data_IF_074809541593
#
_entry.id   IF_074809541593
#
_cell.length_a   1.000
_cell.length_b   1.000
_cell.length_c   1.000
_cell.angle_alpha   90.00
_cell.angle_beta   90.00
_cell.angle_gamma   90.00
#
_symmetry.space_group_name_H-M   'P 1'
#
loop_
_entity.id
_entity.type
_entity.pdbx_description
1 polymer ?
#
# COMPACT_ATOMS: atom_id res chain seq x y z
N UNK A 1 12.85 17.33 -7.96
CA UNK A 1 11.58 16.71 -7.52
C UNK A 1 12.71 14.96 -6.89
N UNK A 2 12.32 14.77 -5.91
CA UNK A 2 12.73 13.16 -5.37
C UNK A 2 12.08 11.98 -6.19
N UNK A 3 12.86 10.81 -6.33
CA UNK A 3 11.53 10.10 -6.78
C UNK A 3 12.61 8.86 -6.55
N UNK A 4 11.59 7.70 -5.47
CA UNK A 4 12.13 6.83 -4.75
C UNK A 4 11.07 5.80 -5.29
N UNK A 5 11.49 4.70 -5.27
CA UNK A 5 11.01 3.03 -6.29
C UNK A 5 9.67 3.90 -7.12
N UNK A 6 10.11 4.36 -7.74
CA UNK A 6 9.07 5.17 -8.84
C UNK A 6 7.94 5.98 -8.72
N UNK A 7 8.18 6.35 -7.21
CA UNK A 7 7.24 7.59 -6.89
C UNK A 7 7.43 8.62 -6.72
N UNK A 8 6.87 9.53 -7.30
CA UNK A 8 7.39 11.10 -7.39
C UNK A 8 6.78 11.62 -5.53
N UNK A 9 7.84 11.93 -5.20
CA UNK A 9 7.25 12.13 -3.06
C UNK A 9 7.21 13.96 -3.70
N UNK A 10 6.16 14.22 -2.80
CA UNK A 10 5.81 15.48 -2.58
C UNK A 10 6.84 16.07 -1.90
N UNK A 11 7.16 17.30 -2.65
CA UNK A 11 8.04 18.60 -2.74
C UNK A 11 8.19 18.98 -1.12
N UNK A 12 6.47 19.61 -1.19
CA UNK A 12 6.93 20.31 0.36
C UNK A 12 6.08 19.44 1.88
N UNK A 13 6.64 17.88 1.57
CA UNK A 13 6.05 17.66 2.76
C UNK A 13 7.63 16.99 3.34
N UNK A 14 7.06 16.72 4.79
CA UNK A 14 8.96 16.40 5.29
C UNK A 14 8.90 15.26 4.85
N UNK A 15 10.34 14.36 4.75
CA UNK A 15 10.87 13.23 4.05
C UNK A 15 9.92 12.22 4.66
N UNK A 16 9.61 12.33 6.44
CA UNK A 16 8.80 10.97 7.05
C UNK A 16 7.46 10.84 6.63
N UNK A 17 6.72 11.97 5.94
CA UNK A 17 5.83 12.01 5.41
C UNK A 17 5.45 11.73 4.25
N UNK A 18 6.41 11.74 3.36
CA UNK A 18 6.45 11.74 1.96
C UNK A 18 6.90 10.55 1.69
N UNK A 19 7.86 9.96 1.98
CA UNK A 19 7.89 8.29 2.53
C UNK A 19 6.46 7.48 2.11
N UNK A 20 5.81 8.32 3.04
CA UNK A 20 4.06 7.06 3.11
C UNK A 20 3.50 7.13 1.65
N UNK A 21 4.06 8.05 0.87
CA UNK A 21 3.56 8.13 -0.35
C UNK A 21 3.34 6.77 -1.29
N UNK A 22 4.22 5.75 -0.74
CA UNK A 22 5.52 5.23 -1.51
C UNK A 22 4.33 3.56 -0.76
N UNK A 23 3.39 2.88 -2.02
CA UNK A 23 3.00 1.44 -1.60
C UNK A 23 3.42 0.57 -0.62
N UNK A 24 3.12 0.66 0.61
CA UNK A 24 3.48 -0.39 1.72
C UNK A 24 4.54 0.24 2.32
N UNK A 25 4.86 1.76 2.88
CA UNK A 25 5.51 2.42 3.82
C UNK A 25 4.26 3.30 4.77
N UNK A 26 4.49 2.46 6.01
CA UNK A 26 3.63 3.42 6.80
C UNK A 26 4.41 4.66 7.59
N UNK A 27 3.97 5.37 8.71
CA UNK A 27 4.94 6.36 9.15
C UNK A 27 5.76 5.42 10.18
N UNK A 28 5.38 4.47 10.35
CA UNK A 28 6.75 3.82 11.47
C UNK A 28 7.51 3.07 10.42
N UNK A 29 7.20 2.92 9.36
CA UNK A 29 8.25 2.27 8.51
C UNK A 29 9.47 3.00 7.85
N UNK A 30 8.42 4.41 7.67
CA UNK A 30 9.20 6.02 7.26
C UNK A 30 10.10 6.12 8.19
N UNK A 31 9.99 6.23 8.99
CA UNK A 31 10.72 6.77 10.25
C UNK A 31 12.50 5.42 10.56
N UNK A 32 11.63 4.65 10.48
CA UNK A 32 13.30 3.72 10.60
C UNK A 32 13.68 3.58 9.22
N UNK A 33 13.13 3.52 7.99
CA UNK A 33 14.09 3.54 7.08
C UNK A 33 15.03 5.42 7.08
N UNK A 34 14.36 6.00 7.27
CA UNK A 34 15.41 6.98 7.69
C UNK A 34 16.14 6.93 8.63
N UNK A 35 16.21 6.51 9.78
CA UNK A 35 17.21 5.99 10.81
C UNK A 35 18.06 5.34 10.29
N UNK A 36 18.02 4.25 9.72
CA UNK A 36 18.45 3.40 8.51
C UNK A 36 20.23 4.24 7.62
N UNK A 37 19.13 5.43 7.08
CA UNK A 37 19.93 5.84 6.25
C UNK A 37 20.27 7.34 6.31
N UNK A 38 20.36 7.71 8.24
CA UNK A 38 21.03 8.54 8.79
C UNK A 38 20.58 9.57 7.86
N UNK A 39 19.31 9.96 7.64
CA UNK A 39 18.62 11.16 7.28
C UNK A 39 17.46 11.72 8.04
N UNK A 40 17.43 13.32 8.47
CA UNK A 40 16.71 13.38 9.41
C UNK A 40 15.24 13.74 9.13
N UNK A 41 14.47 12.93 9.60
CA UNK A 41 12.79 12.91 9.23
C UNK A 41 11.93 14.18 8.96
N UNK A 42 13.04 15.80 9.86
CA UNK A 42 12.45 16.95 9.35
C UNK A 42 12.75 17.38 8.10
N UNK A 43 13.34 16.52 7.41
CA UNK A 43 14.08 17.58 6.28
C UNK A 43 12.91 17.35 5.40
N UNK A 44 12.67 18.53 4.45
CA UNK A 44 11.37 18.51 3.28
C UNK A 44 12.13 17.84 2.25
N UNK A 45 11.22 17.33 1.45
CA UNK A 45 11.58 16.38 0.02
C UNK A 45 12.51 16.80 -0.73
N UNK A 46 12.20 18.37 -0.94
CA UNK A 46 12.59 19.28 -1.75
C UNK A 46 14.13 19.62 -1.19
N UNK A 47 14.25 19.63 -0.15
CA UNK A 47 15.58 19.71 0.12
C UNK A 47 16.47 18.80 0.53
N UNK A 48 16.01 17.40 0.12
CA UNK A 48 17.11 16.06 0.27
C UNK A 48 18.25 16.18 -0.59
N UNK A 49 19.60 16.23 -0.67
CA UNK A 49 20.43 15.65 -1.29
C UNK A 49 20.23 14.29 -2.38
N UNK A 50 21.31 14.41 -3.47
CA UNK A 50 21.28 12.85 -4.31
C UNK A 50 21.71 11.98 -3.52
N UNK A 51 22.71 12.05 -2.58
CA UNK A 51 23.33 11.06 -2.00
C UNK A 51 22.43 10.96 -0.79
N UNK A 52 21.20 11.45 0.19
CA UNK A 52 20.76 11.09 0.88
C UNK A 52 19.14 10.20 0.07
N UNK A 53 19.06 10.68 -1.12
CA UNK A 53 17.82 9.81 -1.82
C UNK A 53 18.32 8.45 -1.97
N UNK A 54 20.04 8.50 -2.57
CA UNK A 54 20.17 7.49 -2.57
C UNK A 54 20.61 5.82 -1.66
N UNK A 55 20.75 6.97 -0.68
CA UNK A 55 21.01 6.15 0.69
C UNK A 55 19.27 5.48 1.49
N UNK A 56 18.42 6.13 1.30
CA UNK A 56 17.27 6.13 1.51
C UNK A 56 17.08 4.65 0.38
N UNK A 57 16.79 4.90 -0.77
CA UNK A 57 16.29 3.78 -1.89
C UNK A 57 17.05 2.83 -1.39
N UNK A 58 18.69 2.93 -1.37
CA UNK A 58 19.04 1.46 -0.73
C UNK A 58 18.50 0.66 0.41
N UNK A 59 18.45 1.10 1.08
CA UNK A 59 17.44 0.81 2.63
C UNK A 59 16.03 0.17 2.27
N UNK A 60 15.47 1.08 1.14
CA UNK A 60 14.10 0.56 0.81
C UNK A 60 14.35 -0.71 0.28
N UNK A 61 15.25 -0.78 -0.50
CA UNK A 61 15.40 -2.17 -1.82
C UNK A 61 15.80 -3.14 -0.60
N UNK A 62 16.82 -2.70 0.04
CA UNK A 62 17.59 -4.17 0.94
C UNK A 62 16.12 -4.65 2.15
N UNK A 63 15.25 -3.65 2.74
CA UNK A 63 14.39 -4.28 3.79
C UNK A 63 12.73 -4.39 3.63
N UNK A 64 12.28 -3.49 2.55
CA UNK A 64 11.07 -3.76 2.42
C UNK A 64 10.63 -4.07 0.74
N UNK A 65 9.11 -4.81 0.91
CA UNK A 65 8.48 -4.78 0.00
C UNK A 65 7.36 -3.65 -0.60
N UNK A 66 7.73 -3.17 -1.58
CA UNK A 66 6.76 -2.02 -1.88
C UNK A 66 6.42 -1.90 -3.49
N UNK A 67 5.37 -0.90 -3.22
CA UNK A 67 4.42 -0.70 -5.02
C UNK A 67 4.19 -2.18 -5.80
N UNK A 68 4.19 -2.53 -6.89
CA UNK A 68 4.54 -3.25 -7.83
C UNK A 68 5.16 -4.82 -6.62
N UNK A 69 6.33 -4.83 -6.56
CA UNK A 69 6.21 -6.07 -5.74
C UNK A 69 5.51 -6.79 -4.79
N UNK A 70 5.26 -5.35 -3.93
CA UNK A 70 4.08 -5.52 -3.06
C UNK A 70 2.69 -5.96 -3.19
N UNK A 71 2.12 -5.18 -4.32
CA UNK A 71 1.23 -5.25 -5.35
C UNK A 71 1.01 -6.73 -5.68
N UNK A 72 1.59 -7.46 -6.27
CA UNK A 72 2.05 -8.46 -7.03
C UNK A 72 2.02 -9.84 -5.77
N UNK A 73 2.63 -9.60 -4.56
CA UNK A 73 3.18 -10.62 -3.42
C UNK A 73 1.20 -10.45 -3.23
N UNK A 74 0.76 -9.34 -2.77
CA UNK A 74 -0.54 -9.68 -2.36
C UNK A 74 -1.82 -10.24 -3.22
N UNK A 75 -1.64 -10.13 -4.56
CA UNK A 75 -2.52 -10.45 -5.28
C UNK A 75 -2.24 -12.41 -5.44
N UNK A 76 -0.97 -12.57 -5.40
CA UNK A 76 -0.57 -13.62 -5.41
C UNK A 76 -1.12 -14.59 -4.09
N UNK A 77 -1.03 -13.77 -2.63
CA UNK A 77 -1.62 -14.37 -1.71
C UNK A 77 -2.60 -14.75 -1.71
N UNK A 78 -4.24 -13.83 -2.31
CA UNK A 78 -5.51 -13.74 -2.68
C UNK A 78 -5.67 -14.98 -3.37
N UNK A 79 -4.94 -15.18 -4.37
CA UNK A 79 -4.97 -16.40 -5.42
C UNK A 79 -4.75 -17.65 -5.19
N UNK A 80 -3.65 -17.96 -4.15
CA UNK A 80 -3.56 -19.15 -3.65
C UNK A 80 -4.65 -19.31 -2.65
N UNK A 81 -4.95 -18.67 -1.78
CA UNK A 81 -6.37 -18.53 -0.98
C UNK A 81 -7.68 -19.20 -1.90
N UNK A 82 -7.93 -18.78 -2.93
CA UNK A 82 -8.59 -19.48 -3.14
C UNK A 82 -8.38 -20.42 -4.35
N UNK A 83 -7.37 -21.11 -4.29
CA UNK A 83 -6.94 -22.29 -5.00
C UNK A 83 -7.41 -23.31 -4.03
N UNK A 84 -6.98 -22.91 -2.69
CA UNK A 84 -7.04 -23.84 -1.85
C UNK A 84 -8.48 -24.07 -1.51
N UNK A 85 -9.26 -23.45 -1.79
CA UNK A 85 -10.93 -23.28 -1.37
C UNK A 85 -11.10 -23.00 0.09
N UNK A 86 -10.79 -22.25 0.81
CA UNK A 86 -10.36 -21.89 2.29
C UNK A 86 -11.91 -20.69 2.48
N UNK A 87 -12.53 -20.63 3.39
CA UNK A 87 -13.82 -19.49 3.21
C UNK A 87 -12.76 -18.25 2.79
N UNK A 88 -11.84 -17.67 3.12
CA UNK A 88 -11.40 -16.56 3.51
C UNK A 88 -11.15 -16.48 1.63
N UNK A 89 -10.66 -17.42 1.12
CA UNK A 89 -10.25 -17.71 -0.17
C UNK A 89 -11.93 -17.57 -1.42
N UNK A 90 -12.68 -18.58 -0.79
CA UNK A 90 -14.13 -18.14 -1.22
C UNK A 90 -14.85 -16.45 -0.94
N UNK A 91 -14.41 -15.91 -0.14
CA UNK A 91 -14.89 -14.46 0.24
C UNK A 91 -14.43 -13.94 -1.12
N UNK A 92 -13.17 -13.81 -1.25
CA UNK A 92 -12.27 -12.82 -2.13
C UNK A 92 -12.92 -13.17 -3.69
N UNK A 93 -13.08 -14.20 -4.01
CA UNK A 93 -13.37 -15.13 -5.04
C UNK A 93 -14.95 -14.06 -5.59
N UNK A 94 -15.69 -13.83 -3.91
CA UNK A 94 -17.17 -13.29 -4.36
C UNK A 94 -17.09 -12.42 -4.21
N UNK A 95 -15.98 -11.67 -4.07
CA UNK A 95 -16.18 -10.17 -3.77
C UNK A 95 -16.65 -9.24 -2.62
N UNK A 96 -16.54 -10.56 -1.39
CA UNK A 96 -17.14 -10.01 -0.05
C UNK A 96 -16.44 -9.86 0.93
N UNK A 97 -16.89 -9.34 1.66
CA UNK A 97 -15.84 -9.23 3.04
C UNK A 97 -15.12 -9.93 3.49
N UNK A 98 -13.99 -9.91 3.87
CA UNK A 98 -13.50 -11.56 4.24
C UNK A 98 -12.99 -11.32 5.77
N UNK A 99 -13.57 -10.12 6.82
CA UNK A 99 -13.20 -10.71 8.60
C UNK A 99 -14.32 -10.76 8.80
N UNK A 100 -15.38 -11.19 8.91
CA UNK A 100 -16.63 -11.07 8.92
C UNK A 100 -17.42 -10.08 9.16
N UNK A 101 -17.48 -8.99 7.94
CA UNK A 101 -18.06 -7.69 8.47
C UNK A 101 -19.76 -8.13 7.77
N UNK A 102 -20.29 -7.63 7.97
CA UNK A 102 -22.15 -7.41 7.63
C UNK A 102 -21.72 -6.95 6.18
N UNK A 103 -22.42 -7.45 5.66
CA UNK A 103 -22.78 -7.69 3.93
C UNK A 103 -23.93 -6.36 3.45
N UNK A 104 -25.39 -6.38 4.28
CA UNK A 104 -26.04 -6.05 4.40
C UNK A 104 -25.72 -4.51 4.11
N UNK A 105 -25.10 -3.95 5.08
CA UNK A 105 -24.48 -2.47 5.24
C UNK A 105 -23.08 -2.32 4.66
N UNK A 106 -22.75 -0.88 4.63
CA UNK A 106 -21.35 -0.86 4.58
C UNK A 106 -20.26 -1.75 3.98
N UNK A 107 -20.78 -2.47 3.02
CA UNK A 107 -19.52 -3.42 2.39
C UNK A 107 -19.34 -3.03 0.75
N UNK A 108 -19.88 -1.45 0.51
CA UNK A 108 -19.31 -1.37 -0.76
C UNK A 108 -17.70 -1.10 -1.06
N UNK A 109 -17.21 -1.35 -0.36
CA UNK A 109 -15.65 -1.32 -0.46
C UNK A 109 -14.76 -2.37 -0.91
N UNK A 110 -15.51 -3.45 -0.67
CA UNK A 110 -15.55 -4.67 -1.45
C UNK A 110 -16.28 -4.99 -2.31
N UNK A 111 -17.73 -4.95 -2.28
CA UNK A 111 -18.84 -5.12 -3.26
C UNK A 111 -18.66 -4.37 -4.37
N UNK A 112 -17.91 -2.59 -4.20
CA UNK A 112 -17.92 -1.68 -5.32
C UNK A 112 -19.73 -1.33 -4.89
N UNK A 113 -19.53 -0.23 -5.86
CA UNK A 113 -21.01 1.26 -5.78
C UNK A 113 -22.25 0.05 -5.61
N UNK A 114 -23.30 1.06 -4.91
CA UNK A 114 -24.34 0.18 -5.05
C UNK A 114 -25.31 0.38 -6.01
N UNK A 115 -25.87 -1.03 -6.45
CA UNK A 115 -26.28 -0.90 -8.08
C UNK A 115 -27.67 -0.99 -7.69
N UNK A 116 -28.58 -0.04 -8.75
CA UNK A 116 -29.94 -0.56 -8.93
C UNK A 116 -30.24 -1.33 -9.64
N UNK A 117 -30.79 -2.77 -9.61
CA UNK A 117 -31.14 -3.52 -10.40
C UNK A 117 -32.68 -4.01 -10.72
N UNK A 118 -32.99 -2.99 -11.66
CA UNK A 118 -34.15 -2.77 -12.37
C UNK A 118 -34.87 -4.03 -12.74
N UNK A 119 -34.01 -5.27 -13.51
CA UNK A 119 -34.51 -6.66 -13.48
C UNK A 119 -34.39 -7.59 -11.99
N UNK A 120 -33.97 -7.15 -11.19
CA UNK A 120 -33.65 -8.17 -10.04
C UNK A 120 -35.00 -8.35 -9.57
N UNK A 121 -35.57 -9.79 -9.80
CA UNK A 121 -37.06 -10.09 -8.92
C UNK A 121 -36.63 -10.59 -7.99
N UNK A 122 -37.12 -10.54 -7.09
CA UNK A 122 -37.05 -11.30 -5.56
C UNK A 122 -37.91 -12.72 -5.37
#
# INVERSE_FOLDING_TARGET
MARISGVDLPRDKRVEIGLTYIYGIGRVSSNRILAEANVSPDTRVKDLTDDEVKRISSVIDETQTVEGDLRREIAMNIKRLQEIGCYRGIRHRKGLPVRGQKTKTNASTRKGPKRTVANKKK
#
